data_IF_013269158105
#
_entry.id   IF_013269158105
#
_cell.length_a   1.000
_cell.length_b   1.000
_cell.length_c   1.000
_cell.angle_alpha   90.00
_cell.angle_beta   90.00
_cell.angle_gamma   90.00
#
_symmetry.space_group_name_H-M   'P 1'
#
loop_
_entity.id
_entity.type
_entity.pdbx_description
1 polymer ?
#
# COMPACT_ATOMS: atom_id res chain seq x y z
N UNK A 1 21.45 -3.44 55.95
CA UNK A 1 20.68 -3.55 56.84
C UNK A 1 19.81 -2.38 56.50
N UNK A 2 19.00 -1.67 55.71
CA UNK A 2 17.35 -2.33 55.88
C UNK A 2 16.76 -2.28 54.40
N UNK A 3 16.07 -2.81 54.32
CA UNK A 3 15.19 -3.54 53.48
C UNK A 3 14.28 -2.19 53.43
N UNK A 4 13.87 -1.94 51.81
CA UNK A 4 12.63 -1.13 51.81
C UNK A 4 12.20 -1.02 50.43
N UNK A 5 10.91 -2.20 50.40
CA UNK A 5 10.33 -2.81 49.28
C UNK A 5 9.78 -1.42 48.43
N UNK A 6 9.79 -1.47 46.76
CA UNK A 6 9.21 -1.12 46.25
C UNK A 6 8.09 -1.81 45.34
N UNK A 7 5.95 -1.59 45.42
CA UNK A 7 5.27 -2.00 45.36
C UNK A 7 5.60 -1.77 43.51
N UNK A 8 5.25 -3.11 42.31
CA UNK A 8 4.82 -2.62 41.33
C UNK A 8 3.79 -1.61 41.37
N UNK A 9 3.61 -0.69 40.45
CA UNK A 9 2.93 0.24 39.83
C UNK A 9 2.17 -0.44 38.65
N UNK A 10 1.04 -0.74 38.50
CA UNK A 10 -0.20 -1.41 37.85
C UNK A 10 -0.16 -0.47 36.49
N UNK A 11 0.36 -0.81 35.36
CA UNK A 11 0.89 -0.32 33.81
C UNK A 11 -0.55 -1.42 33.18
N UNK A 12 -1.08 -2.09 34.09
CA UNK A 12 -2.15 -2.90 32.85
C UNK A 12 -3.60 -2.64 32.37
N UNK A 13 -4.02 -1.36 32.60
CA UNK A 13 -5.29 -0.77 32.52
C UNK A 13 -5.88 -0.17 31.06
N UNK A 14 -4.49 0.36 30.14
CA UNK A 14 -4.95 1.02 28.98
C UNK A 14 -4.56 0.20 28.02
N UNK A 15 -4.17 -0.95 27.84
CA UNK A 15 -3.99 -1.52 26.61
C UNK A 15 -5.62 -2.06 25.89
N UNK A 16 -6.29 -2.26 27.23
CA UNK A 16 -7.49 -3.00 26.87
C UNK A 16 -8.24 -2.62 25.92
N UNK A 17 -8.13 -1.56 26.45
CA UNK A 17 -9.26 -0.37 25.59
C UNK A 17 -9.11 0.43 24.07
N UNK A 18 -7.96 -0.26 23.84
CA UNK A 18 -7.41 0.65 22.53
C UNK A 18 -7.48 -0.76 21.65
N UNK A 19 -7.34 -1.93 21.97
CA UNK A 19 -7.90 -2.96 21.35
C UNK A 19 -9.27 -3.22 20.77
N UNK A 20 -9.79 -2.87 21.97
CA UNK A 20 -11.72 -2.54 21.41
C UNK A 20 -12.22 -1.46 20.33
N UNK A 21 -11.05 -0.68 20.30
CA UNK A 21 -11.15 -0.03 19.16
C UNK A 21 -11.17 -0.05 17.76
N UNK A 22 -9.36 -0.50 17.45
CA UNK A 22 -9.60 -1.57 16.63
C UNK A 22 -10.58 -2.57 16.13
N UNK A 23 -11.13 -3.33 16.83
CA UNK A 23 -11.99 -4.46 16.86
C UNK A 23 -13.55 -3.69 15.97
N UNK A 24 -13.54 -2.15 16.52
CA UNK A 24 -14.85 -1.75 15.92
C UNK A 24 -14.44 -1.28 14.53
N UNK A 25 -13.58 -1.36 14.31
CA UNK A 25 -13.49 -0.63 12.82
C UNK A 25 -14.03 -1.58 11.59
N UNK A 26 -13.69 -2.83 11.45
CA UNK A 26 -13.79 -4.18 11.04
C UNK A 26 -15.70 -4.49 10.91
N UNK A 27 -16.01 -4.27 12.62
CA UNK A 27 -17.20 -4.51 12.66
C UNK A 27 -18.48 -4.11 12.52
N UNK A 28 -18.56 -3.15 11.48
CA UNK A 28 -19.30 -2.56 10.78
C UNK A 28 -19.80 -2.85 9.35
N UNK A 29 -19.15 -4.00 9.10
CA UNK A 29 -19.44 -5.17 7.59
C UNK A 29 -20.69 -6.06 8.17
N UNK A 30 -21.15 -6.06 9.68
CA UNK A 30 -22.26 -7.52 9.60
C UNK A 30 -23.55 -6.99 9.62
N UNK A 31 -23.80 -5.70 9.22
CA UNK A 31 -25.06 -5.88 8.84
C UNK A 31 -25.48 -4.32 7.79
N UNK A 32 -25.37 -4.71 6.58
CA UNK A 32 -26.01 -3.92 5.65
C UNK A 32 -27.03 -5.26 4.82
N UNK A 33 -27.42 -6.35 5.49
CA UNK A 33 -28.67 -6.90 4.96
C UNK A 33 -30.00 -6.48 4.35
N UNK A 34 -30.80 -6.52 3.51
CA UNK A 34 -32.00 -5.94 3.07
C UNK A 34 -32.34 -4.59 2.75
N UNK A 35 -32.72 -4.41 1.84
CA UNK A 35 -33.89 -4.34 0.84
C UNK A 35 -33.86 -3.78 -0.63
N UNK A 36 -33.69 -4.33 -1.34
CA UNK A 36 -33.98 -3.70 -2.93
C UNK A 36 -34.79 -5.34 -3.86
N UNK A 37 -35.86 -4.70 -4.09
CA UNK A 37 -36.85 -6.17 -4.87
C UNK A 37 -36.22 -6.08 -5.93
N UNK A 38 -35.66 -7.21 -6.86
CA UNK A 38 -35.23 -6.95 -8.11
C UNK A 38 -35.35 -7.94 -8.64
N UNK A 39 -35.96 -7.57 -10.64
CA UNK A 39 -36.16 -8.11 -11.99
C UNK A 39 -35.20 -8.22 -12.91
N UNK A 40 -34.04 -9.43 -12.64
CA UNK A 40 -32.90 -9.46 -13.49
C UNK A 40 -32.83 -10.73 -13.65
N UNK A 41 -32.69 -11.11 -14.74
CA UNK A 41 -32.45 -12.25 -15.31
C UNK A 41 -31.00 -12.98 -14.94
N UNK A 42 -29.46 -12.07 -14.52
CA UNK A 42 -28.78 -12.41 -14.18
C UNK A 42 -28.63 -12.42 -12.61
N UNK A 43 -29.46 -12.36 -11.91
CA UNK A 43 -30.04 -12.73 -10.37
C UNK A 43 -30.07 -14.26 -10.17
N UNK A 44 -30.77 -14.79 -11.06
CA UNK A 44 -31.65 -15.94 -11.09
C UNK A 44 -30.35 -17.10 -11.26
N UNK A 45 -29.38 -16.48 -11.75
CA UNK A 45 -28.03 -17.71 -12.36
C UNK A 45 -26.72 -17.35 -12.13
N UNK A 46 -26.07 -16.42 -11.18
CA UNK A 46 -25.21 -15.53 -11.38
C UNK A 46 -24.21 -16.90 -11.50
N UNK A 47 -24.00 -18.02 -11.12
CA UNK A 47 -22.65 -18.75 -11.58
C UNK A 47 -23.01 -18.98 -13.08
N UNK A 48 -23.62 -18.79 -13.76
CA UNK A 48 -24.03 -19.01 -15.19
C UNK A 48 -22.95 -17.65 -16.07
N UNK A 49 -24.10 -16.55 -15.50
CA UNK A 49 -23.35 -15.52 -15.91
C UNK A 49 -21.68 -15.25 -15.45
N UNK A 50 -21.08 -15.51 -14.38
CA UNK A 50 -19.75 -15.56 -14.25
C UNK A 50 -18.89 -16.69 -15.07
N UNK A 51 -19.24 -17.74 -14.99
CA UNK A 51 -18.49 -19.07 -15.72
C UNK A 51 -18.61 -18.24 -17.34
N UNK A 52 -19.98 -17.67 -18.02
CA UNK A 52 -19.66 -16.96 -19.41
C UNK A 52 -18.50 -16.38 -19.45
N UNK A 53 -18.67 -15.13 -18.81
CA UNK A 53 -17.66 -14.10 -18.40
C UNK A 53 -16.17 -14.55 -18.91
N UNK A 54 -15.83 -15.58 -17.98
CA UNK A 54 -14.93 -16.26 -17.24
C UNK A 54 -14.41 -17.31 -18.56
N UNK A 55 -15.21 -18.01 -19.31
CA UNK A 55 -14.56 -19.02 -19.97
C UNK A 55 -13.79 -17.54 -21.11
N UNK A 56 -13.59 -16.48 -21.16
CA UNK A 56 -12.86 -15.68 -22.17
C UNK A 56 -10.97 -15.67 -21.37
N UNK A 57 -11.15 -16.39 -20.40
CA UNK A 57 -9.53 -16.20 -19.95
C UNK A 57 -8.58 -16.53 -21.26
N UNK A 58 -7.63 -16.52 -21.24
CA UNK A 58 -6.43 -16.79 -22.49
C UNK A 58 -5.13 -17.24 -21.87
N UNK A 59 -4.89 -16.83 -20.81
CA UNK A 59 -3.65 -16.60 -19.78
C UNK A 59 -4.39 -17.62 -18.91
N UNK A 60 -3.34 -19.05 -17.97
CA UNK A 60 -3.65 -19.59 -16.99
C UNK A 60 -4.89 -20.06 -17.09
N UNK A 61 -4.93 -21.20 -15.82
CA UNK A 61 -6.02 -21.94 -15.50
C UNK A 61 -6.78 -21.74 -14.23
N UNK A 62 -7.66 -21.83 -14.23
CA UNK A 62 -8.63 -21.90 -12.78
C UNK A 62 -9.06 -23.50 -12.22
N UNK A 63 -9.23 -24.30 -11.77
CA UNK A 63 -9.81 -25.23 -11.62
C UNK A 63 -10.49 -25.27 -10.17
N UNK A 64 -12.30 -25.03 -10.50
CA UNK A 64 -13.16 -24.62 -9.57
C UNK A 64 -14.26 -25.97 -9.42
N UNK A 65 -14.15 -26.37 -8.07
CA UNK A 65 -14.77 -27.05 -7.23
C UNK A 65 -16.30 -26.41 -6.42
N UNK A 66 -17.35 -26.34 -6.75
CA UNK A 66 -18.40 -25.98 -6.15
C UNK A 66 -19.59 -26.95 -6.05
N UNK A 67 -20.16 -26.65 -4.76
CA UNK A 67 -21.08 -28.09 -4.06
C UNK A 67 -22.20 -27.99 -5.34
N UNK A 68 -22.76 -27.16 -6.02
CA UNK A 68 -24.07 -27.26 -6.72
C UNK A 68 -23.30 -27.76 -8.26
N UNK A 69 -22.30 -27.66 -8.71
CA UNK A 69 -22.16 -27.76 -10.47
C UNK A 69 -21.11 -28.48 -10.49
N UNK A 70 -20.46 -29.56 -9.59
CA UNK A 70 -19.20 -30.05 -9.47
C UNK A 70 -17.87 -29.12 -9.57
N UNK A 71 -17.53 -30.36 -10.46
CA UNK A 71 -15.62 -29.69 -10.87
C UNK A 71 -15.66 -29.08 -12.36
N UNK A 72 -14.99 -27.89 -12.76
CA UNK A 72 -14.95 -27.79 -13.72
C UNK A 72 -13.74 -26.57 -14.19
N UNK A 73 -13.30 -26.26 -15.47
CA UNK A 73 -12.00 -25.30 -15.44
C UNK A 73 -12.01 -24.55 -16.77
N UNK A 74 -11.61 -23.27 -16.18
CA UNK A 74 -11.71 -22.04 -16.84
C UNK A 74 -9.78 -21.79 -17.19
N UNK A 75 -9.65 -21.45 -18.53
CA UNK A 75 -8.56 -21.09 -19.03
C UNK A 75 -7.95 -22.65 -19.86
N UNK A 76 -6.53 -22.65 -19.91
CA UNK A 76 -5.96 -23.53 -20.83
C UNK A 76 -4.92 -24.58 -19.67
N UNK A 77 -5.45 -25.80 -19.83
CA UNK A 77 -4.96 -26.90 -18.98
C UNK A 77 -3.58 -26.65 -18.63
N UNK A 78 -2.85 -26.65 -19.69
CA UNK A 78 -1.38 -26.55 -20.07
C UNK A 78 -0.80 -24.97 -19.64
N UNK A 79 -1.77 -23.68 -19.42
CA UNK A 79 -0.97 -22.69 -19.26
C UNK A 79 -0.34 -22.64 -18.33
N UNK A 80 0.18 -21.70 -17.76
CA UNK A 80 0.56 -21.13 -16.29
C UNK A 80 0.18 -19.57 -15.99
N UNK A 81 -0.02 -18.96 -14.67
CA UNK A 81 0.07 -19.43 -13.59
C UNK A 81 -1.06 -21.10 -13.57
N UNK A 82 -1.52 -21.63 -12.57
CA UNK A 82 -2.56 -22.42 -12.28
C UNK A 82 -2.87 -22.30 -10.91
N UNK A 83 -3.69 -22.41 -10.59
CA UNK A 83 -4.67 -22.66 -9.06
C UNK A 83 -6.10 -23.19 -9.48
N UNK A 84 -6.54 -23.99 -8.28
CA UNK A 84 -8.02 -24.58 -7.49
C UNK A 84 -8.51 -23.78 -6.70
N UNK A 85 -9.93 -23.35 -7.47
CA UNK A 85 -10.90 -22.30 -6.70
C UNK A 85 -11.73 -23.73 -5.64
N UNK A 86 -12.32 -23.62 -4.89
CA UNK A 86 -13.28 -24.70 -3.79
C UNK A 86 -14.22 -23.34 -3.14
N UNK A 87 -15.28 -23.62 -3.98
CA UNK A 87 -16.72 -22.36 -3.68
C UNK A 87 -17.09 -23.18 -2.54
N UNK A 88 -17.38 -22.61 -1.41
CA UNK A 88 -18.01 -22.68 -0.25
C UNK A 88 -19.66 -21.72 -0.04
N UNK A 89 -19.92 -21.13 -0.88
CA UNK A 89 -21.38 -20.36 -1.06
C UNK A 89 -21.64 -19.97 -2.28
N UNK A 90 -22.58 -19.95 -2.83
CA UNK A 90 -23.25 -19.41 -4.06
C UNK A 90 -22.78 -17.51 -4.13
N UNK A 91 -23.01 -16.80 -2.83
CA UNK A 91 -22.77 -15.58 -2.53
C UNK A 91 -21.90 -15.83 -3.59
N UNK A 92 -20.54 -16.13 -3.72
CA UNK A 92 -19.25 -15.60 -4.20
C UNK A 92 -19.73 -15.26 -5.82
N UNK A 93 -21.14 -15.68 -6.57
CA UNK A 93 -21.28 -15.37 -7.60
C UNK A 93 -22.17 -14.49 -7.75
N UNK A 94 -22.94 -14.20 -7.01
CA UNK A 94 -23.99 -13.18 -6.24
C UNK A 94 -23.22 -11.98 -6.41
N UNK A 95 -22.33 -12.14 -5.76
CA UNK A 95 -21.09 -10.71 -5.39
C UNK A 95 -20.05 -10.14 -6.48
N UNK A 96 -19.73 -11.37 -7.18
CA UNK A 96 -19.31 -11.29 -8.24
C UNK A 96 -20.12 -10.75 -9.47
N UNK A 97 -21.62 -10.82 -9.41
CA UNK A 97 -22.15 -9.67 -10.51
C UNK A 97 -22.17 -8.79 -10.06
N UNK A 98 -22.63 -8.43 -8.45
CA UNK A 98 -22.72 -6.80 -8.46
C UNK A 98 -21.48 -6.07 -8.34
N UNK A 99 -20.71 -6.47 -7.69
CA UNK A 99 -19.28 -5.27 -7.22
C UNK A 99 -17.60 -6.24 -7.79
N UNK A 100 -18.41 -7.40 -8.78
CA UNK A 100 -17.32 -7.90 -9.13
C UNK A 100 -15.39 -7.77 -8.50
N UNK A 101 -14.78 -6.97 -8.47
CA UNK A 101 -13.19 -7.04 -7.85
C UNK A 101 -13.42 -6.72 -6.60
N UNK A 102 -14.32 -5.83 -6.42
CA UNK A 102 -14.53 -5.70 -4.83
C UNK A 102 -15.27 -7.08 -4.37
N UNK A 103 -16.61 -7.58 -4.90
CA UNK A 103 -17.40 -8.56 -4.00
C UNK A 103 -15.73 -9.94 -4.66
N UNK A 104 -15.45 -9.69 -5.33
CA UNK A 104 -14.21 -11.14 -5.34
C UNK A 104 -13.75 -11.17 -3.35
N UNK A 105 -12.72 -10.49 -3.49
CA UNK A 105 -12.08 -9.73 -2.07
C UNK A 105 -13.22 -9.94 -1.10
N UNK A 106 -14.73 -9.50 -0.94
CA UNK A 106 -15.55 -9.60 -0.04
C UNK A 106 -15.58 -11.15 0.04
N UNK A 107 -15.97 -11.72 -0.37
CA UNK A 107 -16.32 -13.16 -0.68
C UNK A 107 -15.33 -14.27 -0.30
N UNK A 108 -13.76 -13.78 -0.33
CA UNK A 108 -12.84 -14.31 0.58
C UNK A 108 -12.84 -13.85 1.72
N UNK A 109 -13.20 -12.38 2.46
CA UNK A 109 -12.51 -12.08 3.56
C UNK A 109 -14.16 -13.04 4.44
N UNK A 110 -15.10 -12.77 3.86
CA UNK A 110 -16.17 -13.54 4.87
C UNK A 110 -16.13 -15.17 4.59
N UNK A 111 -15.28 -16.09 3.59
CA UNK A 111 -15.18 -17.39 3.31
C UNK A 111 -15.88 -18.13 2.71
N UNK A 112 -16.66 -17.44 1.74
CA UNK A 112 -17.40 -17.82 0.56
C UNK A 112 -16.47 -18.80 -0.20
N UNK A 113 -15.32 -18.76 -0.46
CA UNK A 113 -14.71 -19.63 -1.10
C UNK A 113 -13.28 -19.69 -0.48
N UNK A 114 -12.39 -20.90 -0.93
CA UNK A 114 -10.86 -21.05 -1.01
C UNK A 114 -10.23 -20.92 -2.21
N UNK A 115 -8.71 -20.20 -2.00
CA UNK A 115 -8.05 -21.23 -2.99
C UNK A 115 -6.69 -21.23 -2.32
N UNK A 116 -6.26 -22.12 -3.20
CA UNK A 116 -5.11 -22.48 -2.90
C UNK A 116 -3.29 -22.09 -2.70
N UNK A 117 -3.52 -20.80 -4.20
CA UNK A 117 -2.63 -20.04 -4.53
C UNK A 117 -3.09 -18.59 -4.62
N UNK A 118 -3.44 -17.82 -3.83
CA UNK A 118 -4.42 -16.84 -4.49
C UNK A 118 -3.29 -15.89 -5.27
N UNK A 119 -1.87 -15.81 -5.24
CA UNK A 119 -1.35 -14.83 -5.89
C UNK A 119 -1.53 -15.22 -7.29
N UNK A 120 -1.49 -16.42 -7.71
CA UNK A 120 -1.49 -17.43 -8.71
C UNK A 120 -3.16 -16.61 -9.50
N UNK A 121 -3.95 -16.84 -8.70
CA UNK A 121 -5.48 -16.84 -8.84
C UNK A 121 -5.77 -15.28 -9.21
N UNK A 122 -5.07 -14.16 -8.32
CA UNK A 122 -5.52 -12.96 -8.80
C UNK A 122 -4.45 -12.71 -9.84
N UNK A 123 -3.32 -13.28 -10.42
CA UNK A 123 -2.54 -12.92 -11.23
C UNK A 123 -3.35 -13.38 -12.61
N UNK A 124 -3.69 -14.73 -13.00
CA UNK A 124 -4.27 -14.86 -13.94
C UNK A 124 -5.87 -13.79 -13.93
N UNK A 125 -6.30 -13.55 -12.97
CA UNK A 125 -7.70 -12.35 -13.49
C UNK A 125 -7.07 -11.14 -14.18
N UNK A 126 -5.61 -10.49 -13.41
CA UNK A 126 -4.89 -9.44 -14.10
C UNK A 126 -5.04 -9.67 -15.26
N UNK A 127 -3.68 -10.90 -15.31
CA UNK A 127 -3.28 -11.18 -17.23
C UNK A 127 -4.39 -11.19 -18.23
N UNK A 128 -5.77 -11.55 -17.86
CA UNK A 128 -6.76 -11.30 -18.49
C UNK A 128 -8.02 -9.95 -18.42
N UNK A 129 -7.44 -9.48 -17.72
CA UNK A 129 -8.51 -8.07 -17.69
C UNK A 129 -8.61 -7.43 -19.08
N UNK A 130 -7.80 -7.24 -20.13
CA UNK A 130 -8.35 -6.72 -21.58
C UNK A 130 -9.45 -7.71 -22.14
N UNK A 131 -9.74 -9.15 -21.61
CA UNK A 131 -10.24 -10.23 -22.34
C UNK A 131 -11.99 -10.52 -21.00
N UNK A 132 -11.74 -9.60 -19.97
CA UNK A 132 -13.30 -9.67 -19.02
C UNK A 132 -13.96 -8.47 -19.53
N UNK A 133 -15.03 -8.31 -19.18
CA UNK A 133 -15.98 -7.15 -19.44
C UNK A 133 -16.14 -7.45 -18.38
N UNK A 134 -16.41 -5.73 -17.62
CA UNK A 134 -17.41 -5.26 -16.15
C UNK A 134 -15.67 -5.41 -15.27
N UNK A 135 -14.62 -5.58 -15.17
CA UNK A 135 -13.40 -5.51 -14.32
C UNK A 135 -12.73 -4.09 -14.48
N UNK A 136 -12.29 -3.39 -13.50
CA UNK A 136 -12.02 -2.06 -13.74
C UNK A 136 -10.71 -2.11 -14.51
N UNK A 137 -10.79 -1.55 -15.12
CA UNK A 137 -9.58 -1.06 -16.26
C UNK A 137 -9.87 -2.10 -17.68
N UNK A 138 -11.00 -2.75 -17.41
CA UNK A 138 -11.24 -3.21 -18.77
C UNK A 138 -11.52 -3.01 -19.86
N UNK A 139 -11.41 -2.66 -21.05
CA UNK A 139 -12.28 -2.28 -22.02
C UNK A 139 -12.87 -2.80 -23.20
N UNK A 140 -13.40 -4.01 -22.72
CA UNK A 140 -14.11 -4.99 -23.22
C UNK A 140 -15.82 -4.05 -22.72
N UNK A 141 -16.84 -4.42 -23.75
CA UNK A 141 -18.02 -3.84 -23.75
C UNK A 141 -18.70 -4.30 -22.20
N UNK A 142 -18.73 -3.47 -21.91
CA UNK A 142 -20.12 -3.23 -20.51
C UNK A 142 -21.16 -4.53 -20.78
N UNK A 143 -20.88 -5.78 -19.63
CA UNK A 143 -21.89 -6.65 -19.14
C UNK A 143 -23.09 -6.02 -18.60
N UNK A 144 -23.89 -6.87 -17.91
CA UNK A 144 -24.94 -6.81 -16.76
C UNK A 144 -24.20 -6.93 -15.01
N UNK A 145 -22.96 -6.71 -15.80
CA UNK A 145 -21.44 -7.03 -14.15
C UNK A 145 -21.26 -5.86 -13.79
N UNK A 146 -21.02 -5.67 -12.36
CA UNK A 146 -20.50 -4.13 -11.79
C UNK A 146 -21.68 -2.92 -11.81
N UNK A 147 -22.85 -3.50 -11.44
CA UNK A 147 -24.01 -2.73 -11.18
C UNK A 147 -24.01 -1.54 -10.10
N UNK A 148 -23.05 -1.92 -9.16
CA UNK A 148 -23.07 -0.84 -8.07
C UNK A 148 -21.46 -0.46 -7.62
N UNK A 149 -21.15 -0.25 -8.35
CA UNK A 149 -19.41 0.56 -8.38
C UNK A 149 -19.45 1.80 -8.56
N UNK A 150 -20.62 2.44 -9.16
CA UNK A 150 -21.63 4.19 -8.38
C UNK A 150 -21.44 4.44 -7.08
N UNK A 151 -21.93 3.10 -6.07
CA UNK A 151 -22.15 3.62 -4.65
C UNK A 151 -20.98 3.32 -4.06
N UNK A 152 -19.66 1.86 -4.79
CA UNK A 152 -18.49 2.05 -3.92
C UNK A 152 -17.52 3.25 -4.01
N UNK A 153 -17.92 4.02 -5.06
CA UNK A 153 -17.24 5.40 -5.66
C UNK A 153 -17.43 6.71 -5.17
N UNK A 154 -18.99 6.45 -4.74
CA UNK A 154 -19.45 8.22 -3.74
C UNK A 154 -19.18 7.81 -2.32
N UNK A 155 -18.84 6.24 -1.91
CA UNK A 155 -18.20 6.32 -0.61
C UNK A 155 -16.71 6.76 -0.67
N UNK A 156 -16.49 6.14 -1.54
CA UNK A 156 -14.57 7.16 -2.04
C UNK A 156 -14.37 8.18 -1.93
N UNK A 157 -15.25 8.59 -2.59
CA UNK A 157 -15.18 10.23 -2.88
C UNK A 157 -15.56 11.38 -1.61
N UNK A 158 -15.90 10.50 -0.26
CA UNK A 158 -16.35 10.83 0.88
C UNK A 158 -14.51 11.00 1.90
N UNK A 159 -14.00 9.98 1.01
CA UNK A 159 -12.24 9.89 2.35
C UNK A 159 -11.61 10.77 1.44
N UNK A 160 -12.22 12.26 0.42
CA UNK A 160 -11.40 12.86 0.42
C UNK A 160 -9.78 13.62 0.98
N UNK A 161 -8.47 14.26 0.45
CA UNK A 161 -7.57 14.06 1.23
C UNK A 161 -7.15 15.58 1.57
N UNK A 162 -8.55 16.24 2.36
CA UNK A 162 -8.41 17.58 3.10
C UNK A 162 -7.55 17.36 4.05
N UNK A 163 -7.06 18.71 4.90
CA UNK A 163 -5.92 18.29 6.14
C UNK A 163 -6.57 17.22 7.18
N UNK A 164 -8.22 17.18 7.51
CA UNK A 164 -9.11 16.53 8.21
C UNK A 164 -8.78 15.25 7.74
N UNK A 165 -9.25 15.24 6.14
CA UNK A 165 -9.37 13.99 5.95
C UNK A 165 -8.16 12.65 5.71
N UNK A 166 -6.94 13.41 5.40
CA UNK A 166 -5.68 12.94 5.40
C UNK A 166 -5.02 12.04 6.25
N UNK A 167 -5.50 12.75 7.48
CA UNK A 167 -5.52 12.58 9.19
C UNK A 167 -6.19 11.07 9.60
N UNK A 168 -7.52 11.31 9.17
CA UNK A 168 -8.47 10.30 9.05
C UNK A 168 -8.27 9.18 8.57
N UNK A 169 -8.17 9.33 7.18
CA UNK A 169 -7.17 8.48 6.41
C UNK A 169 -6.16 7.35 6.76
N UNK A 170 -5.11 7.99 7.21
CA UNK A 170 -3.79 7.92 7.41
C UNK A 170 -4.02 7.34 8.72
N UNK A 171 -4.58 7.62 9.77
CA UNK A 171 -4.99 6.84 11.57
C UNK A 171 -5.82 5.76 10.88
N UNK A 172 -6.67 5.52 10.24
CA UNK A 172 -7.61 4.23 9.45
C UNK A 172 -6.58 3.03 9.99
N UNK A 173 -4.90 3.08 8.59
CA UNK A 173 -4.43 2.05 8.28
C UNK A 173 -3.33 1.79 9.57
N UNK A 174 -2.68 3.11 9.55
CA UNK A 174 -1.57 2.94 10.63
C UNK A 174 -1.74 3.16 12.21
N UNK A 175 -3.06 3.00 12.55
CA UNK A 175 -3.29 3.35 14.16
C UNK A 175 -4.17 1.99 14.38
N UNK A 176 -3.67 0.47 13.49
CA UNK A 176 -4.62 -0.31 13.54
C UNK A 176 -3.44 -1.36 14.55
N UNK A 177 -2.19 -1.14 15.12
CA UNK A 177 -1.17 -1.72 15.80
C UNK A 177 0.01 -2.04 15.11
N UNK A 178 0.65 -1.30 16.28
CA UNK A 178 2.26 -1.57 16.12
C UNK A 178 2.78 -2.92 16.26
N UNK A 179 2.03 -3.64 17.34
CA UNK A 179 1.99 -5.20 17.44
C UNK A 179 2.33 -6.18 16.24
N UNK A 180 0.70 -5.89 15.70
CA UNK A 180 0.10 -6.17 14.12
C UNK A 180 1.52 -6.31 13.36
N UNK A 181 2.08 -4.88 13.12
CA UNK A 181 2.74 -4.73 12.05
C UNK A 181 4.09 -5.47 12.53
N UNK A 182 4.83 -5.03 13.71
CA UNK A 182 5.85 -6.20 14.19
C UNK A 182 6.02 -7.96 13.61
N UNK A 183 5.05 -8.44 14.23
CA UNK A 183 4.75 -9.55 13.05
C UNK A 183 5.37 -9.93 12.17
N UNK A 184 5.29 -8.71 10.86
CA UNK A 184 5.49 -9.49 9.28
C UNK A 184 6.34 -8.11 8.83
N UNK A 185 6.90 -7.25 9.38
CA UNK A 185 7.94 -6.33 9.11
C UNK A 185 9.11 -6.96 9.30
N UNK A 186 9.96 -6.20 8.74
CA UNK A 186 11.67 -6.41 9.43
C UNK A 186 11.92 -5.39 10.56
N UNK A 187 12.99 -5.28 11.10
CA UNK A 187 13.32 -5.17 12.74
C UNK A 187 13.59 -2.99 12.03
N UNK A 188 13.69 -2.56 11.07
CA UNK A 188 13.58 -1.10 10.66
C UNK A 188 12.18 -0.68 10.49
N UNK A 189 10.82 -1.63 10.87
CA UNK A 189 9.25 -1.62 10.49
C UNK A 189 9.19 -0.55 9.43
N UNK A 190 9.81 -1.28 8.10
CA UNK A 190 9.90 -0.01 6.92
C UNK A 190 8.89 -1.08 6.04
N UNK A 191 7.66 -0.14 6.33
CA UNK A 191 6.29 -0.99 5.23
C UNK A 191 6.28 -0.08 4.25
N UNK A 192 6.86 -0.15 3.44
CA UNK A 192 7.62 0.45 1.76
C UNK A 192 8.48 -1.06 0.90
N UNK A 193 7.91 -1.40 -0.08
CA UNK A 193 9.11 -1.84 -0.89
C UNK A 193 10.63 -1.89 -0.62
N UNK A 194 10.96 -2.72 -0.41
CA UNK A 194 12.54 -3.61 0.08
C UNK A 194 13.37 -3.32 -1.24
N UNK A 195 14.59 -3.06 -1.39
CA UNK A 195 15.70 -3.36 -2.06
C UNK A 195 16.50 -4.56 -2.24
N UNK A 196 16.26 -5.75 -3.22
CA UNK A 196 17.02 -6.93 -2.75
C UNK A 196 18.05 -6.71 -4.06
N UNK A 197 19.13 -6.79 -3.81
CA UNK A 197 20.60 -6.53 -4.93
C UNK A 197 20.83 -8.07 -5.14
N UNK A 198 20.89 -9.10 -3.85
CA UNK A 198 21.24 -10.67 -4.61
C UNK A 198 19.93 -11.60 -4.20
N UNK A 199 19.99 -12.33 -4.75
CA UNK A 199 18.97 -13.44 -4.64
C UNK A 199 18.64 -13.94 -2.88
N UNK A 200 19.89 -13.97 -2.25
CA UNK A 200 19.96 -14.38 -1.08
C UNK A 200 19.75 -13.61 0.05
N UNK A 201 19.06 -11.60 -0.33
CA UNK A 201 18.89 -10.90 0.62
C UNK A 201 17.67 -11.20 1.15
N UNK A 202 18.08 -11.18 2.83
CA UNK A 202 17.08 -11.28 3.60
C UNK A 202 16.21 -9.91 3.48
N UNK A 203 14.58 -9.62 3.62
CA UNK A 203 14.04 -8.29 4.03
C UNK A 203 14.86 -7.40 4.77
N UNK A 204 15.42 -7.46 6.00
CA UNK A 204 15.97 -6.69 6.22
C UNK A 204 17.23 -6.03 5.76
N UNK A 205 18.21 -6.52 5.04
CA UNK A 205 19.11 -6.52 4.54
C UNK A 205 18.63 -5.42 2.97
N UNK A 206 17.59 -6.10 2.70
CA UNK A 206 16.57 -5.62 1.63
C UNK A 206 16.43 -4.29 1.58
N UNK A 207 15.69 -3.75 2.94
CA UNK A 207 15.35 -2.38 3.52
C UNK A 207 16.10 -1.88 3.93
N UNK A 208 17.34 -2.34 4.05
CA UNK A 208 18.73 -1.85 4.50
C UNK A 208 19.33 -0.97 2.80
N UNK A 209 19.31 -1.85 1.89
CA UNK A 209 19.81 -1.91 0.71
C UNK A 209 18.92 -0.79 0.10
N UNK A 210 17.30 -0.24 0.35
CA UNK A 210 16.90 0.43 -0.01
C UNK A 210 17.10 1.74 0.55
N UNK A 211 17.36 2.00 1.68
CA UNK A 211 18.07 3.19 2.55
C UNK A 211 19.05 3.93 2.29
N UNK A 212 20.40 2.80 2.35
CA UNK A 212 21.52 3.05 1.55
C UNK A 212 21.51 3.85 -0.09
N UNK A 213 20.25 3.37 -0.96
CA UNK A 213 20.29 3.43 -2.20
C UNK A 213 19.58 5.13 -2.26
N UNK A 214 18.65 5.10 -1.08
CA UNK A 214 18.29 6.65 -1.08
C UNK A 214 18.90 7.70 -0.89
N UNK A 215 19.72 7.24 0.50
CA UNK A 215 21.09 8.33 0.65
C UNK A 215 21.75 8.64 -0.40
N UNK A 216 22.47 7.67 -1.10
CA UNK A 216 23.35 8.04 -2.09
C UNK A 216 22.60 8.50 -3.23
N UNK A 217 21.69 8.19 -3.60
CA UNK A 217 20.63 9.12 -4.53
C UNK A 217 20.67 10.79 -4.25
N UNK A 218 20.43 11.05 -2.49
CA UNK A 218 20.93 12.03 -2.35
C UNK A 218 22.18 12.88 -1.92
N UNK A 219 23.16 12.28 -2.26
CA UNK A 219 24.39 12.83 -2.04
C UNK A 219 24.41 13.32 -0.72
N UNK A 220 23.98 12.56 0.49
CA UNK A 220 23.94 12.89 1.91
C UNK A 220 25.27 12.99 2.70
N UNK A 221 25.63 13.98 3.17
CA UNK A 221 26.53 14.47 3.58
C UNK A 221 26.34 14.59 4.96
N UNK A 222 27.59 14.61 5.71
CA UNK A 222 27.44 15.11 7.60
C UNK A 222 27.11 16.25 7.54
N UNK A 223 26.28 16.61 8.72
CA UNK A 223 25.58 18.06 9.25
C UNK A 223 24.40 18.93 7.48
N UNK A 224 24.42 17.80 6.85
CA UNK A 224 23.15 18.01 6.23
C UNK A 224 21.79 18.20 6.96
N UNK A 225 20.85 18.66 6.48
CA UNK A 225 19.74 18.57 7.06
C UNK A 225 18.64 18.00 6.23
N UNK A 226 17.80 16.81 6.26
CA UNK A 226 17.06 16.15 5.92
C UNK A 226 15.40 16.09 6.09
N UNK A 227 14.57 16.80 5.30
CA UNK A 227 13.19 16.63 5.24
C UNK A 227 12.75 15.13 4.97
N UNK A 228 12.37 14.60 5.98
CA UNK A 228 11.18 13.23 5.75
C UNK A 228 10.46 13.33 5.60
N UNK A 229 9.07 13.49 4.38
CA UNK A 229 7.92 13.77 4.54
C UNK A 229 7.45 11.98 4.71
N UNK A 230 6.58 11.69 5.24
CA UNK A 230 6.05 9.94 6.01
C UNK A 230 7.04 9.46 6.90
N UNK A 231 7.20 9.78 8.21
CA UNK A 231 8.25 8.99 8.93
C UNK A 231 8.30 7.36 8.79
N UNK A 232 6.89 6.51 8.76
CA UNK A 232 6.71 5.59 8.98
C UNK A 232 6.71 5.60 10.57
N UNK A 233 7.61 4.29 11.14
CA UNK A 233 8.20 4.59 12.50
C UNK A 233 9.40 4.85 12.63
N UNK A 234 10.36 5.83 11.93
CA UNK A 234 11.61 6.35 11.78
C UNK A 234 12.69 5.32 11.60
N UNK A 235 12.40 4.17 10.58
CA UNK A 235 13.82 3.36 9.95
C UNK A 235 14.44 3.83 9.06
N UNK A 236 13.72 5.30 8.14
CA UNK A 236 14.93 6.21 7.33
C UNK A 236 15.81 6.87 8.04
N UNK A 237 15.46 7.45 9.07
CA UNK A 237 15.16 8.75 9.62
C UNK A 237 16.34 8.17 10.54
N UNK A 238 16.63 6.93 11.23
CA UNK A 238 17.95 6.56 12.01
C UNK A 238 18.97 5.74 11.08
N UNK A 239 18.34 5.23 10.03
CA UNK A 239 19.51 4.79 9.26
C UNK A 239 20.30 6.19 8.41
N UNK A 240 19.85 6.65 8.23
CA UNK A 240 20.73 7.83 7.77
C UNK A 240 20.99 9.37 8.65
N UNK A 241 20.35 9.43 9.86
CA UNK A 241 21.36 10.12 10.50
C UNK A 241 22.49 9.53 11.35
N UNK A 242 21.69 7.93 11.70
CA UNK A 242 23.35 7.24 12.18
C UNK A 242 24.33 7.15 11.07
N UNK A 243 24.25 6.78 10.28
CA UNK A 243 25.30 6.35 9.11
C UNK A 243 25.91 7.41 8.35
N UNK A 244 25.10 8.88 8.30
CA UNK A 244 25.57 9.91 7.29
C UNK A 244 25.78 11.29 8.66
N UNK A 245 25.26 11.05 9.44
CA UNK A 245 25.32 12.17 10.50
C UNK A 245 24.68 13.39 10.16
N UNK A 246 23.39 13.27 9.15
CA UNK A 246 22.71 14.19 8.76
C UNK A 246 21.74 14.80 10.10
N UNK A 247 21.11 15.85 9.89
CA UNK A 247 19.62 16.16 10.95
C UNK A 247 18.84 15.58 10.24
N UNK A 248 17.68 15.14 10.38
CA UNK A 248 16.22 14.76 9.63
C UNK A 248 15.30 15.54 10.89
N UNK A 249 14.06 15.95 9.85
CA UNK A 249 12.93 16.36 10.52
C UNK A 249 11.90 15.59 9.81
N UNK A 250 11.56 14.63 10.50
CA UNK A 250 10.69 13.73 9.62
C UNK A 250 8.85 13.77 10.54
N UNK A 251 8.19 13.85 9.43
CA UNK A 251 6.74 14.35 9.17
C UNK A 251 5.88 12.96 9.44
N UNK A 252 4.65 13.16 10.06
CA UNK A 252 3.75 11.92 10.27
C UNK A 252 2.47 12.51 10.45
N UNK A 253 1.32 12.03 10.50
CA UNK A 253 0.12 12.32 10.04
C UNK A 253 -0.56 11.18 11.87
N UNK A 254 0.43 10.37 12.46
CA UNK A 254 0.27 8.83 12.92
C UNK A 254 0.17 9.33 14.16
N UNK A 255 -0.29 9.59 15.57
CA UNK A 255 0.34 9.97 16.97
C UNK A 255 0.49 8.41 17.23
N UNK A 256 0.73 7.44 16.73
CA UNK A 256 1.45 5.79 17.08
C UNK A 256 2.33 5.51 16.26
N UNK A 257 2.59 6.40 15.11
CA UNK A 257 3.95 6.11 14.27
C UNK A 257 4.83 7.14 14.71
N UNK A 258 4.15 8.32 15.72
CA UNK A 258 5.46 8.90 16.27
C UNK A 258 5.98 8.85 17.43
N UNK A 259 5.05 8.20 18.49
CA UNK A 259 5.26 7.74 19.48
C UNK A 259 6.13 6.77 19.34
N UNK A 260 5.96 5.39 18.31
CA UNK A 260 6.91 4.23 18.29
C UNK A 260 7.98 5.13 17.95
N UNK A 261 8.27 5.87 16.99
CA UNK A 261 9.40 6.25 16.29
C UNK A 261 10.34 7.32 17.56
N UNK A 262 9.63 8.21 17.82
CA UNK A 262 10.75 8.75 18.93
C UNK A 262 11.34 7.74 20.14
N UNK A 263 10.47 6.69 20.52
CA UNK A 263 11.21 5.47 21.58
C UNK A 263 12.28 4.64 20.63
N UNK A 264 12.09 4.12 19.47
CA UNK A 264 13.36 3.67 18.78
C UNK A 264 14.09 4.38 18.44
N UNK A 265 14.21 6.27 17.99
CA UNK A 265 15.51 6.96 17.98
C UNK A 265 15.72 7.33 19.47
N UNK A 266 15.36 7.47 20.44
CA UNK A 266 15.87 7.57 21.77
C UNK A 266 16.56 6.30 22.02
N UNK A 267 16.27 4.86 21.89
CA UNK A 267 16.90 3.73 21.91
C UNK A 267 18.50 3.55 21.12
N UNK A 268 18.01 4.15 20.14
CA UNK A 268 19.42 4.75 19.07
C UNK A 268 20.44 5.44 19.74
N UNK A 269 19.99 7.02 20.65
CA UNK A 269 20.84 7.53 20.94
C UNK A 269 20.61 8.58 19.74
N UNK A 270 19.81 9.15 18.96
CA UNK A 270 19.88 10.08 18.14
C UNK A 270 18.49 11.23 18.27
N UNK A 271 18.02 11.72 19.13
CA UNK A 271 17.11 12.23 19.56
C UNK A 271 17.50 13.82 19.67
N UNK A 272 19.33 14.03 19.69
CA UNK A 272 19.78 15.65 19.36
C UNK A 272 19.83 15.58 17.89
N UNK A 273 19.53 14.72 16.62
CA UNK A 273 19.62 15.03 15.17
C UNK A 273 18.60 14.84 14.16
N UNK A 274 17.34 13.89 14.91
CA UNK A 274 15.79 13.16 15.01
C UNK A 274 14.93 14.17 15.32
N UNK A 275 14.12 14.70 14.60
CA UNK A 275 13.10 15.83 15.12
C UNK A 275 11.70 15.08 14.68
N UNK A 276 10.70 14.09 15.14
CA UNK A 276 9.95 13.65 14.74
C UNK A 276 8.59 14.30 14.82
N UNK A 277 7.80 15.22 13.80
CA UNK A 277 6.72 16.32 14.17
C UNK A 277 5.20 15.07 13.38
N UNK A 278 4.28 15.35 14.36
CA UNK A 278 2.89 15.32 13.71
C UNK A 278 2.17 16.45 13.01
N UNK A 279 2.89 16.78 12.20
CA UNK A 279 2.41 17.47 11.56
C UNK A 279 2.19 17.08 9.47
N UNK A 280 1.21 18.02 8.90
CA UNK A 280 1.31 17.46 7.22
C UNK A 280 2.19 18.59 6.88
N UNK A 281 2.78 18.01 6.15
CA UNK A 281 3.87 18.45 4.78
C UNK A 281 3.21 19.58 3.90
N UNK A 282 1.87 19.98 3.98
CA UNK A 282 1.73 21.51 3.36
C UNK A 282 1.84 22.31 4.60
N UNK A 283 1.54 22.05 5.53
CA UNK A 283 2.36 23.15 6.97
C UNK A 283 3.58 23.52 6.90
N UNK A 284 4.73 22.60 6.11
CA UNK A 284 5.99 22.60 6.38
C UNK A 284 6.26 24.19 6.07
N UNK A 285 7.66 24.45 6.91
CA UNK A 285 8.40 25.84 6.87
C UNK A 285 9.63 25.84 6.96
N UNK A 286 10.45 26.59 6.44
CA UNK A 286 11.93 26.68 6.33
C UNK A 286 12.43 25.91 4.99
N UNK A 287 13.93 25.81 4.97
CA UNK A 287 14.46 25.20 3.81
C UNK A 287 15.48 23.85 4.13
N UNK A 288 15.38 22.98 3.41
CA UNK A 288 16.39 21.98 3.53
C UNK A 288 17.06 21.45 2.80
N UNK A 289 18.17 20.88 3.03
CA UNK A 289 19.47 19.98 2.22
C UNK A 289 18.67 19.05 1.47
N UNK A 290 18.21 18.86 1.85
CA UNK A 290 17.77 17.03 1.10
C UNK A 290 15.94 16.66 1.77
N UNK A 291 14.99 16.67 0.76
CA UNK A 291 14.02 15.96 0.67
C UNK A 291 13.71 14.01 0.75
N UNK A 292 12.99 13.50 1.42
CA UNK A 292 12.51 12.26 1.03
C UNK A 292 11.60 11.85 1.08
N UNK A 293 10.90 11.32 0.69
CA UNK A 293 9.53 10.66 0.56
C UNK A 293 9.48 9.10 0.28
N UNK A 294 8.97 8.62 0.98
CA UNK A 294 8.82 6.76 0.60
C UNK A 294 7.25 6.09 1.12
N UNK A 295 6.86 6.31 -0.75
CA UNK A 295 5.23 5.86 -0.69
C UNK A 295 4.57 6.49 0.41
N UNK A 296 4.52 7.94 0.67
CA UNK A 296 3.80 8.87 0.81
C UNK A 296 2.95 9.06 0.15
N UNK A 297 3.33 9.44 -1.44
CA UNK A 297 2.77 10.30 -2.41
C UNK A 297 1.27 9.65 -2.56
N UNK A 298 1.07 8.01 -2.63
CA UNK A 298 -0.55 7.45 -2.89
C UNK A 298 -1.24 8.20 -1.61
N UNK A 299 -0.86 8.71 -0.97
CA UNK A 299 -2.12 9.35 0.12
C UNK A 299 -2.32 10.72 0.03
N UNK A 300 -1.67 11.34 -1.13
CA UNK A 300 -1.71 12.97 -1.00
C UNK A 300 -3.40 13.12 -2.06
N UNK A 301 -3.67 12.65 -2.94
CA UNK A 301 -4.99 12.46 -3.94
C UNK A 301 -4.66 13.34 -4.64
N UNK A 302 -5.75 12.97 -5.95
CA UNK A 302 -5.29 13.76 -6.97
C UNK A 302 -5.50 15.41 -7.22
N UNK A 303 -6.01 15.48 -6.59
CA UNK A 303 -6.38 17.48 -5.82
C UNK A 303 -5.28 18.47 -5.90
N UNK A 304 -4.26 17.18 -5.06
CA UNK A 304 -3.06 18.10 -4.67
C UNK A 304 -1.94 17.64 -4.71
N UNK A 305 -1.65 16.97 -6.02
CA UNK A 305 -0.35 16.43 -6.77
C UNK A 305 0.66 17.42 -6.95
N UNK A 306 -0.19 19.02 -7.50
CA UNK A 306 0.52 19.71 -8.00
C UNK A 306 0.91 20.86 -7.10
N UNK A 307 0.28 20.37 -5.41
CA UNK A 307 0.51 21.63 -4.10
C UNK A 307 2.01 20.40 -3.46
N UNK A 308 1.94 19.52 -3.99
CA UNK A 308 2.65 18.66 -3.05
C UNK A 308 4.32 18.41 -3.65
N UNK A 309 4.00 18.77 -4.72
CA UNK A 309 5.60 19.11 -5.31
C UNK A 309 5.86 20.69 -5.29
N UNK A 310 4.77 21.42 -5.45
CA UNK A 310 4.90 22.61 -5.07
C UNK A 310 5.85 22.81 -3.85
N UNK A 311 5.09 22.38 -2.80
CA UNK A 311 5.42 22.49 -1.03
C UNK A 311 6.99 21.85 -1.27
N UNK A 312 6.89 20.89 -1.59
CA UNK A 312 8.90 20.39 -1.62
C UNK A 312 9.65 21.43 -2.50
N UNK A 313 9.14 21.77 -3.69
CA UNK A 313 10.16 23.46 -4.03
C UNK A 313 10.48 24.31 -3.35
N UNK A 314 9.68 25.04 -2.59
CA UNK A 314 9.51 25.66 -1.42
C UNK A 314 10.56 25.26 -0.47
N UNK A 315 10.43 23.87 -0.07
CA UNK A 315 11.11 23.89 1.32
C UNK A 315 12.36 23.31 0.68
N UNK A 316 13.30 23.07 -0.53
CA UNK A 316 14.13 22.45 -1.40
C UNK A 316 14.80 23.71 -0.90
N UNK A 317 16.50 23.77 -0.61
CA UNK A 317 17.24 24.61 -0.98
C UNK A 317 17.66 24.58 -2.49
N UNK A 318 18.30 25.84 -2.92
CA UNK A 318 18.85 25.96 -4.50
C UNK A 318 19.25 24.74 -4.91
N UNK A 319 19.93 24.78 -4.30
CA UNK A 319 21.10 23.28 -4.43
C UNK A 319 20.88 22.06 -3.69
N UNK A 320 19.49 21.60 -3.54
CA UNK A 320 18.68 20.65 -3.04
C UNK A 320 18.71 19.59 -3.66
N UNK A 321 18.63 18.60 -3.40
CA UNK A 321 18.14 16.92 -3.75
C UNK A 321 17.16 16.76 -3.12
N UNK A 322 16.28 16.25 -4.33
CA UNK A 322 14.62 15.04 -3.70
C UNK A 322 14.44 14.13 -3.88
N UNK A 323 14.46 13.16 -3.25
CA UNK A 323 14.30 12.03 -3.67
C UNK A 323 13.14 11.00 -3.12
N UNK A 324 12.04 10.46 -3.85
CA UNK A 324 11.24 10.04 -4.05
C UNK A 324 10.82 8.33 -4.87
N UNK A 325 10.02 7.83 -3.06
CA UNK A 325 9.69 6.49 -3.99
C UNK A 325 8.39 6.15 -3.91
N UNK A 326 7.71 5.88 -4.91
CA UNK A 326 5.93 5.99 -5.44
C UNK A 326 5.48 4.98 -6.50
N UNK A 327 4.66 4.21 -5.78
CA UNK A 327 3.86 3.38 -6.17
C UNK A 327 3.38 3.73 -7.35
N UNK A 328 3.13 3.41 -8.89
CA UNK A 328 2.67 4.18 -10.08
C UNK A 328 1.92 3.09 -10.69
N UNK A 329 0.92 3.23 -11.83
CA UNK A 329 -0.23 2.78 -12.25
C UNK A 329 -0.16 3.38 -13.72
N UNK A 330 -0.09 2.35 -14.83
CA UNK A 330 0.11 2.57 -16.45
C UNK A 330 -0.67 3.29 -16.97
N UNK A 331 -0.38 4.33 -17.61
CA UNK A 331 -1.10 5.90 -18.22
C UNK A 331 -1.89 5.54 -18.72
N UNK A 332 -2.11 4.64 -19.41
CA UNK A 332 -3.46 4.07 -20.38
C UNK A 332 -4.51 3.85 -19.83
N UNK A 333 -4.32 3.70 -18.07
CA UNK A 333 -5.60 3.66 -17.45
C UNK A 333 -6.01 4.23 -16.26
N UNK A 334 -4.85 5.19 -16.12
CA UNK A 334 -5.26 6.58 -14.85
C UNK A 334 -6.67 6.91 -14.42
N UNK A 335 -7.16 7.48 -15.81
CA UNK A 335 -8.35 8.14 -16.10
C UNK A 335 -9.52 7.06 -15.40
N UNK A 336 -9.00 5.74 -16.00
CA UNK A 336 -10.21 5.07 -15.13
C UNK A 336 -10.33 4.78 -13.84
N UNK A 337 -9.12 4.52 -13.09
CA UNK A 337 -8.63 4.56 -12.03
C UNK A 337 -9.14 5.41 -11.10
N UNK A 338 -8.74 6.73 -11.39
CA UNK A 338 -8.91 8.29 -10.76
C UNK A 338 -10.53 8.33 -10.90
N UNK A 339 -11.12 7.73 -11.63
CA UNK A 339 -12.61 8.07 -11.21
C UNK A 339 -13.78 6.89 -10.82
N UNK A 340 -12.38 5.64 -10.58
CA UNK A 340 -13.18 4.22 -9.65
C UNK A 340 -13.01 4.20 -8.51
N UNK A 341 -13.37 3.10 -8.01
CA UNK A 341 -13.23 2.28 -6.30
C UNK A 341 -12.84 1.16 -6.59
N UNK A 342 -11.26 0.63 -5.96
CA UNK A 342 -11.29 -0.83 -5.95
C UNK A 342 -11.63 -1.61 -4.88
N UNK A 343 -11.67 -2.48 -4.87
CA UNK A 343 -11.26 -3.14 -3.16
C UNK A 343 -10.41 -2.83 -2.03
N UNK A 344 -8.60 -2.48 -2.60
CA UNK A 344 -7.61 -1.73 -1.94
C UNK A 344 -8.06 -0.63 -1.47
N UNK A 345 -8.95 0.01 -2.36
CA UNK A 345 -9.33 1.76 -1.97
C UNK A 345 -10.31 1.54 -0.77
N UNK A 346 -11.57 0.72 -0.99
CA UNK A 346 -12.50 0.39 -0.05
C UNK A 346 -11.89 -0.21 1.29
N UNK A 347 -11.48 -1.12 1.43
CA UNK A 347 -10.94 -2.00 2.59
C UNK A 347 -9.83 -1.35 3.21
N UNK A 348 -8.61 -1.09 2.30
CA UNK A 348 -6.99 -1.28 3.00
C UNK A 348 -7.01 0.29 2.91
N UNK A 349 -6.76 0.92 1.75
CA UNK A 349 -6.68 2.82 1.70
C UNK A 349 -7.55 3.61 1.52
N UNK A 350 -8.03 3.83 2.21
CA UNK A 350 -8.96 4.74 1.62
C UNK A 350 -8.80 6.55 1.41
N UNK A 351 -9.20 7.27 0.00
CA UNK A 351 -8.07 8.06 -0.20
C UNK A 351 -7.19 8.22 -0.92
N UNK A 352 -6.27 6.83 -1.18
CA UNK A 352 -5.46 6.28 -1.97
C UNK A 352 -5.66 6.43 -3.32
N UNK A 353 -5.03 6.99 -3.95
CA UNK A 353 -4.52 7.10 -5.37
C UNK A 353 -2.93 7.06 -6.05
N UNK A 354 -3.18 6.05 -6.60
CA UNK A 354 -1.74 5.58 -7.49
C UNK A 354 -1.77 6.62 -8.62
N UNK A 355 -0.56 7.46 -8.90
CA UNK A 355 -0.56 8.34 -10.18
C UNK A 355 0.09 7.74 -11.16
N UNK A 356 -0.02 7.96 -12.25
CA UNK A 356 0.68 7.62 -13.75
C UNK A 356 2.50 8.40 -13.32
N UNK A 357 3.13 7.86 -14.52
CA UNK A 357 4.11 8.45 -14.86
C UNK A 357 3.99 10.02 -15.66
N UNK A 358 3.42 10.03 -16.65
CA UNK A 358 2.70 11.33 -16.67
C UNK A 358 2.30 12.20 -15.96
N UNK A 359 0.96 12.07 -15.04
CA UNK A 359 0.77 12.79 -13.76
C UNK A 359 1.93 13.58 -13.05
N UNK A 360 2.82 12.34 -12.37
CA UNK A 360 3.82 13.06 -12.22
C UNK A 360 4.95 13.99 -12.74
N UNK A 361 5.24 13.77 -14.24
CA UNK A 361 5.95 14.68 -14.70
C UNK A 361 5.30 16.33 -15.29
N UNK A 362 3.64 15.82 -15.23
CA UNK A 362 2.46 17.07 -15.04
C UNK A 362 2.87 17.85 -13.98
N UNK A 363 2.79 17.32 -12.67
CA UNK A 363 2.79 17.51 -11.31
C UNK A 363 3.94 18.52 -11.04
N UNK A 364 5.25 17.79 -11.20
CA UNK A 364 6.63 18.34 -11.42
C UNK A 364 6.85 19.64 -12.40
N UNK A 365 6.34 19.80 -13.49
CA UNK A 365 6.26 20.84 -14.94
C UNK A 365 5.45 21.94 -14.15
N UNK A 366 4.31 21.86 -13.49
CA UNK A 366 3.21 22.68 -12.77
C UNK A 366 3.53 23.28 -11.36
N UNK A 367 4.73 22.50 -10.59
CA UNK A 367 5.25 23.37 -9.26
C UNK A 367 6.58 24.21 -9.15
N UNK A 368 6.68 24.39 -10.69
CA UNK A 368 7.35 26.15 -10.96
C UNK A 368 8.86 25.73 -10.56
N UNK A 369 9.45 24.61 -10.36
CA UNK A 369 11.06 24.74 -9.76
C UNK A 369 11.76 23.17 -9.90
N UNK A 370 11.13 22.14 -10.13
CA UNK A 370 11.73 20.98 -9.97
C UNK A 370 11.69 20.36 -11.52
N UNK A 371 13.04 19.68 -11.54
CA UNK A 371 13.46 18.55 -13.06
C UNK A 371 13.81 17.73 -12.39
N UNK A 372 13.30 16.18 -13.34
CA UNK A 372 13.42 15.16 -12.71
C UNK A 372 15.06 14.71 -13.58
N UNK A 373 16.19 14.34 -12.83
CA UNK A 373 17.24 14.04 -12.73
C UNK A 373 17.52 12.40 -13.22
N UNK A 374 16.57 11.17 -12.82
CA UNK A 374 16.79 9.81 -12.36
C UNK A 374 15.58 9.89 -12.55
N UNK A 375 15.48 8.51 -12.85
CA UNK A 375 13.91 7.46 -12.91
C UNK A 375 14.69 6.31 -12.70
N UNK A 376 14.23 5.10 -12.05
CA UNK A 376 14.99 3.78 -11.75
C UNK A 376 12.88 2.81 -11.41
N UNK A 377 12.98 1.65 -12.10
CA UNK A 377 11.61 1.03 -11.64
C UNK A 377 11.93 -0.66 -10.79
N UNK A 378 11.32 -0.73 -9.89
CA UNK A 378 11.38 -1.38 -8.61
C UNK A 378 10.24 -2.59 -9.01
N UNK A 379 9.60 -2.56 -9.95
CA UNK A 379 8.22 -3.35 -9.55
C UNK A 379 8.36 -4.52 -9.09
N UNK A 380 9.32 -6.18 -9.09
CA UNK A 380 9.48 -7.29 -9.09
C UNK A 380 10.03 -7.42 -7.50
N UNK A 381 11.02 -5.97 -7.05
CA UNK A 381 11.24 -5.93 -5.81
C UNK A 381 9.86 -6.11 -4.49
N UNK A 382 9.12 -4.79 -4.83
CA UNK A 382 7.54 -4.78 -4.23
C UNK A 382 7.17 -6.23 -4.11
N UNK A 383 6.94 -7.10 -5.48
CA UNK A 383 6.35 -8.39 -5.29
C UNK A 383 6.84 -8.88 -4.72
N UNK A 384 8.86 -9.14 -4.75
CA UNK A 384 9.39 -9.83 -3.00
C UNK A 384 9.25 -9.47 -2.14
N UNK A 385 8.95 -8.44 -1.79
CA UNK A 385 8.60 -7.58 -0.69
C UNK A 385 7.54 -8.28 0.32
N UNK A 386 6.53 -7.98 -0.64
CA UNK A 386 4.42 -8.44 -0.07
C UNK A 386 5.16 -10.28 0.07
N UNK A 387 5.45 -10.58 -0.51
CA UNK A 387 5.28 -11.94 -0.98
C UNK A 387 6.59 -12.38 0.95
N UNK A 388 7.45 -11.92 1.17
CA UNK A 388 8.25 -11.99 2.46
C UNK A 388 7.40 -11.24 3.49
N UNK A 389 6.54 -10.61 3.34
CA UNK A 389 5.47 -9.56 3.89
C UNK A 389 4.59 -10.94 4.85
N UNK A 390 3.95 -11.50 3.16
CA UNK A 390 2.85 -12.36 3.17
C UNK A 390 3.29 -14.03 4.01
N UNK A 391 4.36 -14.58 3.83
CA UNK A 391 4.93 -15.45 4.33
C UNK A 391 4.82 -15.14 5.97
N UNK A 392 5.53 -14.27 6.57
CA UNK A 392 6.37 -13.85 7.90
C UNK A 392 4.45 -13.72 8.59
N UNK A 393 3.65 -13.24 8.19
CA UNK A 393 2.15 -12.69 8.21
C UNK A 393 1.63 -14.36 8.93
N UNK A 394 1.76 -15.13 7.90
CA UNK A 394 0.87 -16.69 7.69
C UNK A 394 1.90 -17.33 8.68
N UNK A 395 3.13 -17.04 9.28
CA UNK A 395 4.09 -17.90 9.79
C UNK A 395 3.16 -17.44 11.61
N UNK A 396 3.00 -16.13 11.32
CA UNK A 396 2.38 -15.45 12.68
C UNK A 396 1.03 -15.47 13.09
N UNK A 397 0.82 -16.15 13.07
CA UNK A 397 -1.04 -16.30 13.06
C UNK A 397 -1.58 -16.88 13.95
N UNK A 398 -1.04 -17.57 14.87
CA UNK A 398 -1.43 -17.57 16.28
C UNK A 398 -1.13 -16.48 16.84
N UNK A 399 0.17 -15.34 16.68
CA UNK A 399 0.25 -13.97 17.62
C UNK A 399 -0.62 -13.18 16.95
N UNK A 400 -1.07 -13.12 15.25
CA UNK A 400 -2.17 -12.00 15.19
C UNK A 400 -3.47 -12.58 15.59
N UNK A 401 -3.85 -14.00 15.79
CA UNK A 401 -5.30 -14.12 16.78
C UNK A 401 -4.92 -13.71 18.68
N UNK A 402 -3.70 -13.72 19.15
CA UNK A 402 -3.35 -13.37 20.54
C UNK A 402 -3.39 -11.89 20.57
N UNK A 403 -3.37 -11.35 19.40
CA UNK A 403 -3.80 -9.74 19.62
C UNK A 403 -4.90 -9.44 19.63
N UNK A 404 -5.90 -10.47 19.45
CA UNK A 404 -7.20 -10.68 19.49
C UNK A 404 -7.90 -9.91 18.03
N UNK A 405 -6.91 -10.05 17.26
CA UNK A 405 -7.53 -10.09 15.69
C UNK A 405 -8.71 -11.43 15.29
N UNK A 406 -9.26 -11.63 14.16
CA UNK A 406 -10.11 -12.81 14.00
C UNK A 406 -10.07 -13.01 12.72
N UNK A 407 -10.33 -14.40 12.11
CA UNK A 407 -10.20 -15.04 10.93
C UNK A 407 -10.88 -14.39 10.08
N UNK A 408 -11.76 -13.26 10.07
CA UNK A 408 -12.07 -12.01 9.06
C UNK A 408 -11.25 -11.21 8.74
N UNK A 409 -10.39 -10.34 9.55
CA UNK A 409 -9.06 -10.23 9.73
C UNK A 409 -8.10 -10.50 8.66
N UNK A 410 -7.66 -11.86 9.34
CA UNK A 410 -6.73 -12.58 8.90
C UNK A 410 -6.84 -12.57 7.20
N UNK A 411 -7.87 -13.08 6.60
CA UNK A 411 -8.51 -13.28 5.70
C UNK A 411 -8.06 -12.46 4.88
N UNK A 412 -8.93 -11.04 5.66
CA UNK A 412 -8.47 -9.94 5.01
C UNK A 412 -7.41 -9.60 4.58
N UNK A 413 -5.82 -9.58 5.52
CA UNK A 413 -4.70 -8.96 5.21
C UNK A 413 -4.10 -10.14 4.57
N UNK A 414 -4.48 -11.20 4.22
CA UNK A 414 -4.20 -12.66 3.51
C UNK A 414 -4.23 -11.88 1.61
N UNK A 415 -5.78 -11.51 1.39
CA UNK A 415 -5.75 -11.04 0.66
C UNK A 415 -5.53 -9.58 0.00
N UNK A 416 -4.98 -9.04 0.87
CA UNK A 416 -4.67 -7.44 0.71
C UNK A 416 -3.25 -7.82 -0.26
N UNK A 417 -2.51 -8.55 0.72
CA UNK A 417 -0.90 -8.70 0.35
C UNK A 417 -0.83 -9.43 -0.65
N UNK A 418 -2.07 -10.64 -1.06
CA UNK A 418 -1.84 -11.30 -2.72
C UNK A 418 -2.60 -10.33 -3.09
N UNK A 419 -2.93 -9.66 -3.26
CA UNK A 419 -3.70 -8.85 -4.04
C UNK A 419 -2.61 -7.64 -5.08
N UNK A 420 -1.97 -7.52 -3.66
CA UNK A 420 -0.91 -6.02 -4.22
C UNK A 420 0.70 -7.08 -4.72
N UNK A 421 0.87 -8.36 -4.29
CA UNK A 421 1.61 -9.31 -4.77
C UNK A 421 1.61 -9.83 -6.09
N UNK A 422 0.50 -9.97 -6.96
CA UNK A 422 -0.20 -10.72 -8.06
C UNK A 422 0.37 -9.20 -8.63
N UNK A 423 -0.45 -8.16 -8.53
CA UNK A 423 -0.30 -6.53 -9.43
C UNK A 423 0.91 -6.36 -9.60
N UNK A 424 2.11 -6.36 -8.71
CA UNK A 424 3.45 -5.86 -9.26
C UNK A 424 3.80 -7.02 -10.17
N UNK A 425 3.61 -8.30 -9.41
CA UNK A 425 4.47 -9.39 -10.27
C UNK A 425 4.03 -9.64 -11.89
N UNK A 426 2.85 -9.12 -12.21
CA UNK A 426 2.20 -9.02 -13.70
C UNK A 426 2.41 -7.70 -14.09
N UNK A 427 3.37 -6.61 -13.34
CA UNK A 427 3.30 -5.52 -13.70
C UNK A 427 1.65 -4.42 -14.26
N UNK A 428 0.85 -4.75 -13.62
CA UNK A 428 -0.33 -4.12 -13.40
C UNK A 428 -0.19 -2.40 -12.69
N UNK A 429 0.28 -3.02 -11.59
CA UNK A 429 1.17 -1.66 -10.81
C UNK A 429 2.84 -1.80 -11.27
N UNK A 430 3.14 -0.76 -10.68
CA UNK A 430 5.24 -0.48 -11.13
C UNK A 430 5.11 0.54 -9.74
N UNK A 431 6.40 0.25 -9.79
CA UNK A 431 7.29 1.28 -8.24
C UNK A 431 8.63 2.02 -8.94
N UNK A 432 8.29 3.41 -8.65
CA UNK A 432 9.44 4.33 -9.53
C UNK A 432 10.25 5.06 -7.70
N UNK A 433 11.68 4.80 -8.38
CA UNK A 433 12.19 5.89 -7.32
C UNK A 433 12.86 7.34 -8.48
N UNK A 434 12.59 7.80 -8.09
CA UNK A 434 13.20 9.44 -8.99
C UNK A 434 13.94 9.93 -7.55
N UNK A 435 14.42 10.81 -8.84
CA UNK A 435 15.34 12.16 -7.82
C UNK A 435 14.83 13.02 -9.00
N UNK A 436 14.95 14.96 -8.17
CA UNK A 436 14.76 15.88 -8.30
C UNK A 436 15.29 16.71 -7.76
N UNK A 437 15.87 17.51 -8.72
CA UNK A 437 16.63 18.98 -8.41
C UNK A 437 15.83 20.22 -8.84
N UNK A 438 16.27 21.04 -8.34
CA UNK A 438 15.91 22.37 -8.95
C UNK A 438 16.99 22.51 -10.09
N UNK A 439 16.21 23.60 -11.38
CA UNK A 439 17.34 23.85 -12.49
C UNK A 439 18.45 24.78 -11.85
N UNK A 440 19.34 24.56 -12.92
CA UNK A 440 21.23 25.05 -12.98
C UNK A 440 21.85 24.26 -11.62
N UNK A 441 21.25 23.21 -10.79
CA UNK A 441 21.90 22.57 -9.39
C UNK A 441 23.37 22.24 -9.98
N UNK A 442 24.13 22.66 -10.07
CA UNK A 442 25.35 21.85 -10.90
C UNK A 442 26.06 21.52 -9.66
N UNK A 443 25.93 21.59 -8.48
CA UNK A 443 26.35 20.42 -7.23
C UNK A 443 25.40 19.24 -7.20
N UNK A 444 24.74 18.43 -8.07
CA UNK A 444 24.66 17.27 -8.02
C UNK A 444 25.53 16.76 -9.51
N UNK A 445 26.07 16.30 -8.63
CA UNK A 445 27.42 15.03 -9.82
C UNK A 445 26.36 14.10 -10.22
N UNK A 446 25.20 13.31 -10.09
CA UNK A 446 24.35 12.52 -10.42
C UNK A 446 25.23 11.01 -10.01
N UNK A 447 24.36 10.08 -10.03
CA UNK A 447 24.37 8.58 -9.54
C UNK A 447 25.45 7.97 -10.46
N UNK A 448 26.08 8.51 -11.62
CA UNK A 448 27.15 7.35 -12.24
C UNK A 448 27.94 7.92 -12.75
N UNK A 449 28.45 9.97 -12.50
CA UNK A 449 29.29 10.41 -13.03
C UNK A 449 30.52 10.38 -12.08
N UNK A 450 31.94 9.94 -12.43
CA UNK A 450 32.66 10.04 -11.58
C UNK A 450 33.75 11.53 -12.46
N UNK A 451 33.91 12.32 -11.88
CA UNK A 451 34.62 13.10 -12.55
C UNK A 451 36.58 12.59 -12.37
N UNK A 452 36.69 12.40 -13.77
CA UNK A 452 38.25 11.64 -14.04
C UNK A 452 39.08 12.59 -14.13
#
# INVERSE_FOLDING_TARGET
>A
MFSGGLAPRDGGKDMTSRTLEGKNRFAGISRMAKSITMKSAALFFPEKVIRSVMSNIKVGCIEVESPDSGKWTLGHPESSPKCRVRVHRKALFENLVQYWDVGLGESYQLGDYDVDDLVAFISIIILNIPHLPGISGSTALHSEVNREGGENLKIHRRNGNTLRGSRTNIAYHYDLSNGLYSLFLDPTMAYSCAVYEKPEDSLHRAQLNKFERLCRKLELKPGDHVLEIGSGWGGFAIYASGKYGCKVTTLTLSAEQKALAEERIHVAGLESRIEVRLQDYREISGTYDKIVSIEMFEAVGYEYFDTFFAKCCEALKPDGIMAMQVITMPDSRFDGYKDGCDWIQKHIFPGSLLPSLYELARSVRNSGGLMIQHMENFDLHYARTLADWRRAFHSSRNEVMALGFDEFFFRTWDYYLAYCEAAFRTRNIGLLQLVLTRPNNVEFRGLNYTEG
#
